data_IF_307310427461
#
_entry.id   IF_307310427461
#
_cell.length_a   1.000
_cell.length_b   1.000
_cell.length_c   1.000
_cell.angle_alpha   90.00
_cell.angle_beta   90.00
_cell.angle_gamma   90.00
#
_symmetry.space_group_name_H-M   'P 1'
#
loop_
_entity.id
_entity.type
_entity.pdbx_description
1 polymer ?
#
# COMPACT_ATOMS: atom_id res chain seq x y z
N UNK A 1 -23.51 -30.93 -49.26
CA UNK A 1 -23.85 -29.45 -50.00
C UNK A 1 -24.63 -28.53 -49.18
N UNK A 2 -25.52 -29.11 -48.85
CA UNK A 2 -26.46 -27.89 -47.58
C UNK A 2 -26.46 -28.27 -46.81
N UNK A 3 -25.87 -29.33 -46.02
CA UNK A 3 -25.24 -29.76 -44.29
C UNK A 3 -23.98 -29.27 -44.15
N UNK A 4 -22.88 -29.42 -45.01
CA UNK A 4 -21.88 -29.05 -45.05
C UNK A 4 -21.70 -27.70 -44.90
N UNK A 5 -22.27 -26.82 -45.68
CA UNK A 5 -22.68 -24.94 -45.35
C UNK A 5 -22.72 -24.79 -44.26
N UNK A 6 -23.83 -25.20 -43.48
CA UNK A 6 -24.32 -25.18 -41.74
C UNK A 6 -23.31 -25.85 -41.15
N UNK A 7 -22.50 -26.64 -41.22
CA UNK A 7 -21.06 -26.95 -40.29
C UNK A 7 -19.53 -25.89 -40.41
N UNK A 8 -19.92 -25.30 -41.37
CA UNK A 8 -18.74 -24.28 -41.87
C UNK A 8 -18.92 -23.10 -41.15
N UNK A 9 -20.43 -22.54 -41.27
CA UNK A 9 -20.82 -21.01 -40.94
C UNK A 9 -20.65 -21.67 -39.03
N UNK A 10 -21.12 -22.29 -38.60
CA UNK A 10 -20.87 -22.71 -37.05
C UNK A 10 -19.81 -22.56 -36.43
N UNK A 11 -18.96 -23.29 -37.50
CA UNK A 11 -17.54 -22.98 -37.36
C UNK A 11 -16.86 -21.89 -37.21
N UNK A 12 -17.39 -21.21 -38.53
CA UNK A 12 -16.47 -19.55 -38.26
C UNK A 12 -17.74 -18.88 -37.33
N UNK A 13 -18.65 -18.97 -36.75
CA UNK A 13 -19.39 -18.34 -35.81
C UNK A 13 -18.65 -18.55 -34.46
N UNK A 14 -18.40 -19.93 -33.88
CA UNK A 14 -17.60 -20.39 -32.63
C UNK A 14 -16.15 -19.17 -33.11
N UNK A 15 -15.88 -19.68 -33.74
CA UNK A 15 -14.18 -19.20 -33.95
C UNK A 15 -14.02 -17.36 -33.98
N UNK A 16 -15.83 -17.02 -34.55
CA UNK A 16 -15.44 -15.36 -34.34
C UNK A 16 -16.17 -15.12 -32.95
N UNK A 17 -16.53 -15.82 -32.12
CA UNK A 17 -17.20 -15.97 -31.03
C UNK A 17 -15.84 -15.89 -29.90
N UNK A 18 -14.83 -16.90 -29.93
CA UNK A 18 -13.82 -17.43 -29.20
C UNK A 18 -12.73 -15.75 -29.31
N UNK A 19 -12.65 -15.41 -30.83
CA UNK A 19 -11.66 -14.44 -30.39
C UNK A 19 -11.93 -12.80 -30.23
N UNK A 20 -13.65 -13.10 -30.10
CA UNK A 20 -14.23 -12.07 -29.77
C UNK A 20 -14.04 -11.70 -27.94
N UNK A 21 -14.14 -12.96 -27.40
CA UNK A 21 -13.78 -13.23 -26.15
C UNK A 21 -12.22 -12.97 -25.79
N UNK A 22 -11.55 -13.63 -26.62
CA UNK A 22 -9.82 -13.22 -26.21
C UNK A 22 -9.69 -12.02 -26.53
N UNK A 23 -10.07 -11.41 -27.32
CA UNK A 23 -10.01 -9.43 -27.46
C UNK A 23 -10.67 -8.95 -26.14
N UNK A 24 -11.60 -9.63 -25.76
CA UNK A 24 -12.33 -9.05 -24.27
C UNK A 24 -11.52 -9.16 -23.33
N UNK A 25 -11.26 -10.34 -22.90
CA UNK A 25 -10.10 -11.13 -22.01
C UNK A 25 -8.80 -10.46 -21.96
N UNK A 26 -7.98 -10.07 -22.91
CA UNK A 26 -7.12 -9.70 -23.49
C UNK A 26 -6.92 -7.87 -22.81
N UNK A 27 -7.99 -6.86 -23.32
CA UNK A 27 -8.13 -5.76 -23.09
C UNK A 27 -8.54 -5.47 -21.60
N UNK A 28 -9.47 -6.60 -20.62
CA UNK A 28 -9.57 -6.45 -19.34
C UNK A 28 -8.29 -6.79 -18.92
N UNK A 29 -7.86 -7.74 -19.64
CA UNK A 29 -6.21 -8.03 -18.70
C UNK A 29 -5.48 -6.61 -18.42
N UNK A 30 -5.18 -6.17 -19.60
CA UNK A 30 -4.40 -5.04 -20.16
C UNK A 30 -4.83 -4.02 -19.71
N UNK A 31 -5.88 -3.69 -18.97
CA UNK A 31 -7.02 -2.69 -18.20
C UNK A 31 -6.56 -3.22 -17.01
N UNK A 32 -6.85 -3.94 -16.03
CA UNK A 32 -6.69 -4.14 -14.50
C UNK A 32 -5.01 -3.47 -14.49
N UNK A 33 -3.94 -4.12 -15.35
CA UNK A 33 -2.85 -3.65 -15.02
C UNK A 33 -2.45 -2.20 -15.26
N UNK A 34 -3.37 -1.48 -15.90
CA UNK A 34 -3.26 0.26 -15.96
C UNK A 34 -3.69 0.18 -14.54
N UNK A 35 -5.39 -0.01 -14.38
CA UNK A 35 -5.37 0.17 -13.16
C UNK A 35 -4.70 -0.02 -11.59
N UNK A 36 -4.26 -0.74 -11.39
CA UNK A 36 -2.95 -1.55 -10.60
C UNK A 36 -2.17 -0.71 -10.53
N UNK A 37 -1.11 -0.34 -11.56
CA UNK A 37 -0.20 0.71 -12.18
C UNK A 37 -0.39 2.09 -11.56
N UNK A 38 -1.84 2.91 -11.51
CA UNK A 38 -2.30 4.05 -11.30
C UNK A 38 -2.21 3.68 -9.74
N UNK A 39 -2.79 2.91 -9.11
CA UNK A 39 -3.36 2.61 -7.68
C UNK A 39 -1.50 2.49 -6.79
N UNK A 40 -0.83 1.83 -7.31
CA UNK A 40 0.73 1.88 -6.87
C UNK A 40 1.27 3.13 -7.06
N UNK A 41 0.91 4.00 -8.02
CA UNK A 41 1.38 5.24 -8.34
C UNK A 41 1.05 6.21 -7.43
N UNK A 42 -0.24 6.22 -6.96
CA UNK A 42 -0.69 7.41 -6.21
C UNK A 42 -0.31 6.65 -4.29
N UNK A 43 0.03 5.53 -4.41
CA UNK A 43 0.55 5.60 -3.16
C UNK A 43 1.90 5.64 -2.68
N UNK A 44 2.52 5.89 -3.77
CA UNK A 44 3.86 6.19 -3.80
C UNK A 44 3.98 7.69 -3.91
N UNK A 45 3.02 8.44 -4.43
CA UNK A 45 2.91 10.12 -4.37
C UNK A 45 2.78 10.59 -2.66
N UNK A 46 2.14 10.08 -2.06
CA UNK A 46 2.30 9.91 -0.67
C UNK A 46 3.43 10.24 -0.23
N UNK A 47 4.60 9.18 -0.05
CA UNK A 47 5.80 9.43 0.32
C UNK A 47 6.53 10.47 -0.44
N UNK A 48 6.29 10.65 -1.00
CA UNK A 48 7.45 12.12 -2.14
C UNK A 48 6.65 13.06 -1.30
N UNK A 49 5.47 13.35 -1.14
CA UNK A 49 4.66 14.95 -0.73
C UNK A 49 5.05 14.25 0.93
N UNK A 50 5.38 13.36 1.76
CA UNK A 50 5.31 13.36 3.07
C UNK A 50 6.65 13.76 3.55
N UNK A 51 7.78 13.17 2.91
CA UNK A 51 9.23 13.17 3.61
C UNK A 51 9.66 14.78 3.31
N UNK A 52 9.24 15.19 2.00
CA UNK A 52 9.85 17.09 2.25
C UNK A 52 8.72 17.64 3.02
N UNK A 53 7.70 17.48 2.91
CA UNK A 53 6.60 18.22 4.02
C UNK A 53 7.29 17.91 5.53
N UNK A 54 7.86 16.99 6.22
CA UNK A 54 7.99 16.16 6.99
C UNK A 54 9.63 17.43 7.73
N UNK A 55 10.62 17.15 6.57
CA UNK A 55 12.05 18.25 6.47
C UNK A 55 11.53 19.64 6.46
N UNK A 56 10.57 19.98 6.15
CA UNK A 56 10.76 21.57 5.26
C UNK A 56 9.88 21.87 7.20
N UNK A 57 9.12 20.96 7.50
CA UNK A 57 8.22 21.59 9.30
C UNK A 57 8.80 21.33 9.90
N UNK A 58 10.53 20.24 10.71
CA UNK A 58 11.06 20.20 11.49
C UNK A 58 12.37 21.27 11.19
N UNK A 59 12.84 21.40 10.62
CA UNK A 59 13.62 22.95 9.79
C UNK A 59 12.94 24.38 10.75
N UNK A 60 11.62 24.70 9.99
CA UNK A 60 11.19 25.78 10.64
C UNK A 60 10.54 25.62 11.54
N UNK A 61 9.91 24.84 12.30
CA UNK A 61 9.79 24.40 13.73
C UNK A 61 10.75 24.83 14.47
N UNK A 62 12.25 24.16 14.10
CA UNK A 62 13.27 24.69 15.31
C UNK A 62 13.97 25.61 15.43
N UNK A 63 13.94 26.35 14.51
CA UNK A 63 14.00 28.03 13.93
C UNK A 63 12.80 28.69 14.74
N UNK A 64 11.23 28.73 14.69
CA UNK A 64 10.23 29.13 15.07
C UNK A 64 10.93 28.99 16.64
N UNK A 65 10.39 28.24 17.69
CA UNK A 65 10.83 27.72 18.85
C UNK A 65 12.22 28.74 19.04
N UNK A 66 13.19 28.47 18.54
CA UNK A 66 14.24 30.10 19.06
C UNK A 66 13.95 30.92 18.62
N UNK A 67 13.08 31.41 18.16
CA UNK A 67 12.43 32.62 18.02
C UNK A 67 11.90 33.49 19.21
N UNK A 68 12.99 34.34 19.42
CA UNK A 68 11.92 35.23 20.82
C UNK A 68 10.83 36.18 20.38
N UNK A 69 11.18 36.70 19.17
CA UNK A 69 10.50 38.06 18.36
C UNK A 69 8.67 37.17 18.39
N UNK A 70 8.90 35.99 18.13
CA UNK A 70 7.61 35.21 17.55
C UNK A 70 6.84 34.77 18.82
N UNK A 71 7.10 34.76 20.35
CA UNK A 71 7.33 34.69 20.95
C UNK A 71 7.25 33.13 22.20
N UNK A 72 8.34 32.44 21.29
CA UNK A 72 8.98 30.95 21.43
C UNK A 72 8.59 29.67 21.12
N UNK A 73 8.22 28.95 21.53
CA UNK A 73 7.27 27.84 21.17
C UNK A 73 5.81 27.53 21.02
N UNK A 74 4.89 28.81 21.13
CA UNK A 74 3.63 28.61 20.91
C UNK A 74 3.68 29.10 19.18
N UNK A 75 4.24 30.12 19.00
CA UNK A 75 4.72 30.21 17.97
C UNK A 75 4.56 29.43 16.48
N UNK A 76 4.70 28.20 16.56
CA UNK A 76 5.20 26.79 15.63
C UNK A 76 3.35 26.95 15.88
N UNK A 77 2.36 26.74 16.51
CA UNK A 77 1.04 26.23 16.98
C UNK A 77 0.01 27.34 16.09
N UNK A 78 0.18 28.35 16.34
CA UNK A 78 -0.24 29.17 15.65
C UNK A 78 0.20 29.31 14.27
N UNK A 79 1.49 29.36 13.68
CA UNK A 79 1.47 29.23 12.56
C UNK A 79 1.32 27.64 11.66
N UNK A 80 1.14 26.89 12.22
CA UNK A 80 0.76 25.58 11.30
C UNK A 80 -0.86 25.32 11.60
N UNK A 81 -1.07 25.87 13.11
CA UNK A 81 -2.52 25.92 12.88
C UNK A 81 -3.10 26.74 11.66
N UNK A 82 -2.57 27.72 11.61
CA UNK A 82 -3.24 28.90 10.56
C UNK A 82 -2.65 28.22 9.09
N UNK A 83 -1.73 27.54 8.69
CA UNK A 83 -1.57 27.11 7.04
C UNK A 83 -2.75 26.04 7.41
N UNK A 84 -2.94 25.30 8.35
CA UNK A 84 -4.07 24.12 8.37
C UNK A 84 -5.88 24.59 7.64
N UNK A 85 -5.61 25.26 8.29
CA UNK A 85 -7.01 26.05 8.28
C UNK A 85 -7.43 26.82 6.77
N UNK A 86 -6.37 27.39 6.14
CA UNK A 86 -6.19 27.51 4.93
C UNK A 86 -6.48 26.40 3.65
N UNK A 87 -5.57 25.53 4.32
CA UNK A 87 -5.63 24.41 3.43
C UNK A 87 -7.09 23.25 3.92
N UNK A 88 -7.30 23.37 5.15
CA UNK A 88 -9.02 22.91 5.12
C UNK A 88 -9.98 23.71 4.02
N UNK A 89 -10.15 25.19 4.19
CA UNK A 89 -10.72 25.83 3.14
C UNK A 89 -10.25 25.63 1.79
N UNK A 90 -8.88 25.71 1.51
CA UNK A 90 -8.57 25.38 0.21
C UNK A 90 -9.49 23.98 -0.44
N UNK A 91 -9.20 22.46 0.02
CA UNK A 91 -9.75 21.38 -0.03
C UNK A 91 -10.99 21.31 -0.06
N UNK A 92 -12.11 22.16 0.63
CA UNK A 92 -13.55 22.31 0.54
C UNK A 92 -13.31 22.92 -0.98
N UNK A 93 -12.74 23.52 -1.30
CA UNK A 93 -13.59 24.62 -2.67
C UNK A 93 -12.70 23.67 -3.96
N UNK A 94 -11.80 22.74 -3.47
CA UNK A 94 -11.48 21.94 -5.14
C UNK A 94 -11.52 21.02 -5.18
N UNK A 95 -11.34 19.92 -3.88
CA UNK A 95 -11.89 18.76 -3.79
C UNK A 95 -13.42 18.37 -3.84
N UNK A 96 -13.46 17.75 -4.81
CA UNK A 96 -14.64 17.07 -4.96
C UNK A 96 -14.84 15.51 -5.52
N UNK A 97 -15.69 14.66 -4.43
CA UNK A 97 -15.95 13.24 -4.00
C UNK A 97 -15.97 12.83 -5.35
N UNK A 98 -16.57 12.97 -6.42
CA UNK A 98 -16.64 12.31 -8.06
C UNK A 98 -16.15 13.11 -8.95
N UNK A 99 -15.60 12.66 -9.62
CA UNK A 99 -15.27 12.71 -11.14
C UNK A 99 -16.50 13.60 -11.62
N UNK A 100 -17.87 13.10 -11.45
CA UNK A 100 -19.11 13.61 -11.92
C UNK A 100 -19.64 14.58 -11.87
N UNK A 101 -19.21 14.82 -10.52
CA UNK A 101 -19.60 16.52 -9.48
C UNK A 101 -18.72 17.44 -10.24
N UNK A 102 -17.46 17.07 -10.66
CA UNK A 102 -16.34 17.88 -10.59
C UNK A 102 -16.73 19.37 -11.88
N UNK A 103 -16.62 20.28 -11.73
CA UNK A 103 -16.88 21.32 -12.66
C UNK A 103 -15.85 21.29 -13.80
N UNK A 104 -15.32 21.24 -13.49
CA UNK A 104 -13.90 21.30 -14.96
C UNK A 104 -13.12 20.19 -15.46
N UNK A 105 -13.61 18.94 -15.37
CA UNK A 105 -13.24 17.88 -15.86
C UNK A 105 -13.70 18.09 -17.55
N UNK A 106 -13.33 17.40 -18.36
CA UNK A 106 -13.12 17.31 -19.65
C UNK A 106 -14.15 16.33 -20.06
N UNK A 107 -14.92 15.98 -20.94
CA UNK A 107 -16.27 15.16 -21.08
C UNK A 107 -15.44 13.40 -21.68
N UNK A 108 -13.77 13.75 -22.31
CA UNK A 108 -13.39 12.89 -22.80
C UNK A 108 -12.50 12.35 -21.21
N UNK A 109 -12.41 12.99 -20.65
CA UNK A 109 -11.51 12.65 -19.02
C UNK A 109 -12.38 11.83 -18.45
N UNK A 110 -13.93 12.41 -17.62
CA UNK A 110 -14.82 11.69 -17.57
C UNK A 110 -15.71 10.57 -18.17
N UNK A 111 -15.38 10.38 -19.37
CA UNK A 111 -16.04 9.51 -19.97
C UNK A 111 -14.97 8.06 -19.51
N UNK A 112 -13.86 8.27 -20.14
CA UNK A 112 -12.53 7.56 -19.77
C UNK A 112 -12.78 6.95 -18.24
N UNK A 113 -12.81 8.10 -17.40
CA UNK A 113 -12.57 7.45 -15.90
C UNK A 113 -13.71 6.42 -15.64
N UNK A 114 -14.65 7.11 -15.81
CA UNK A 114 -16.64 6.12 -15.50
C UNK A 114 -16.27 5.41 -16.32
N UNK A 115 -16.12 4.69 -17.28
CA UNK A 115 -15.78 3.68 -18.10
C UNK A 115 -15.34 2.31 -17.79
N UNK A 116 -13.54 2.71 -17.12
CA UNK A 116 -13.33 1.79 -16.55
C UNK A 116 -12.98 1.68 -14.78
N UNK A 117 -13.73 2.55 -14.35
CA UNK A 117 -14.06 2.59 -12.74
C UNK A 117 -14.52 1.22 -12.35
N UNK A 118 -13.58 0.57 -11.74
CA UNK A 118 -14.57 -0.99 -11.62
C UNK A 118 -14.88 -1.03 -9.94
N UNK A 119 -15.44 0.19 -9.25
CA UNK A 119 -16.65 -0.17 -8.33
C UNK A 119 -17.41 1.11 -8.80
N UNK A 120 -18.31 0.62 -9.17
CA UNK A 120 -20.03 0.71 -9.20
C UNK A 120 -20.03 1.50 -7.73
N UNK A 121 -20.18 2.93 -7.43
CA UNK A 121 -20.52 3.58 -5.96
C UNK A 121 -21.38 3.09 -5.36
N UNK A 122 -22.51 2.61 -6.34
CA UNK A 122 -24.02 2.49 -5.74
C UNK A 122 -24.46 1.06 -5.76
N UNK A 123 -23.60 0.29 -6.19
CA UNK A 123 -23.76 -1.22 -6.11
C UNK A 123 -23.47 -1.54 -4.94
N UNK A 124 -24.00 -2.49 -3.84
CA UNK A 124 -23.85 -2.73 -2.66
C UNK A 124 -22.48 -4.19 -2.97
N UNK A 125 -21.88 -3.65 -1.75
CA UNK A 125 -20.47 -4.35 -2.31
C UNK A 125 -20.65 -5.94 -1.24
N UNK A 126 -20.13 -7.05 -1.13
CA UNK A 126 -20.01 -8.47 -0.76
C UNK A 126 -19.65 -7.61 0.67
N UNK A 127 -19.94 -8.62 1.53
CA UNK A 127 -19.51 -8.72 2.65
C UNK A 127 -18.10 -8.82 3.12
N UNK A 128 -17.47 -8.08 3.44
CA UNK A 128 -16.17 -8.30 3.86
C UNK A 128 -15.42 -9.76 4.43
N UNK A 129 -14.58 -10.07 3.93
CA UNK A 129 -14.73 -11.83 4.36
C UNK A 129 -13.85 -11.74 5.95
N UNK A 130 -13.73 -11.16 7.09
CA UNK A 130 -13.36 -10.85 7.89
C UNK A 130 -12.82 -12.24 8.57
N UNK A 131 -13.18 -13.83 8.93
CA UNK A 131 -12.80 -14.79 9.18
C UNK A 131 -11.97 -14.82 8.27
N UNK A 132 -11.78 -15.61 7.13
CA UNK A 132 -10.77 -15.26 6.06
C UNK A 132 -9.70 -14.41 6.17
N UNK A 133 -9.69 -13.09 6.36
CA UNK A 133 -8.63 -12.79 6.36
C UNK A 133 -8.16 -12.23 7.88
N UNK A 134 -8.65 -12.63 8.92
CA UNK A 134 -7.88 -13.13 10.13
C UNK A 134 -7.27 -14.53 10.43
N UNK A 135 -7.47 -15.47 9.66
CA UNK A 135 -6.72 -16.36 9.30
C UNK A 135 -5.74 -16.27 8.47
N UNK A 136 -5.41 -15.33 7.79
CA UNK A 136 -4.26 -15.62 6.87
C UNK A 136 -3.23 -15.26 7.52
N UNK A 137 -1.92 -15.90 7.51
CA UNK A 137 -0.52 -16.21 8.53
C UNK A 137 -0.17 -14.42 7.63
N UNK A 138 -0.07 -14.62 6.28
CA UNK A 138 0.91 -12.99 5.88
C UNK A 138 -0.11 -11.94 6.44
N UNK A 139 -1.24 -11.91 6.84
CA UNK A 139 -1.64 -10.48 7.49
C UNK A 139 -0.91 -10.44 8.63
N UNK A 140 -1.34 -11.50 9.73
CA UNK A 140 -0.28 -10.70 11.42
C UNK A 140 1.11 -10.74 10.87
N UNK A 141 2.00 -11.30 9.47
CA UNK A 141 3.17 -10.91 9.48
C UNK A 141 3.69 -9.93 8.60
N UNK A 142 2.66 -8.93 8.16
CA UNK A 142 2.68 -7.86 7.51
C UNK A 142 1.75 -6.88 8.35
N UNK A 143 1.22 -7.11 9.72
CA UNK A 143 0.65 -6.29 10.81
C UNK A 143 1.49 -6.11 11.88
N UNK A 144 2.36 -7.36 12.12
CA UNK A 144 3.45 -6.82 12.91
C UNK A 144 5.07 -6.07 11.95
N UNK A 145 5.44 -5.92 10.81
CA UNK A 145 6.05 -5.86 10.22
C UNK A 145 5.73 -3.86 10.09
N UNK A 146 4.26 -3.65 9.70
CA UNK A 146 3.79 -2.14 9.97
C UNK A 146 4.17 -1.88 11.68
N UNK A 147 3.72 -2.70 12.43
CA UNK A 147 4.02 -2.12 13.55
C UNK A 147 5.33 -1.52 13.87
N UNK A 148 6.61 -2.44 13.84
CA UNK A 148 8.08 -2.32 13.42
C UNK A 148 8.29 -0.93 12.87
N UNK A 149 7.40 -0.78 11.62
CA UNK A 149 7.80 0.15 11.03
C UNK A 149 7.49 1.70 11.49
N UNK A 150 6.45 1.51 12.19
CA UNK A 150 5.68 2.63 12.80
C UNK A 150 6.33 2.94 14.26
N UNK A 151 6.97 2.04 14.88
CA UNK A 151 7.56 2.05 16.13
C UNK A 151 9.20 2.78 16.19
N UNK A 152 10.12 2.35 14.37
CA UNK A 152 11.12 3.03 13.97
C UNK A 152 10.81 4.60 14.24
N UNK A 153 9.63 4.82 12.81
CA UNK A 153 9.21 6.26 12.84
C UNK A 153 9.08 7.11 14.11
N UNK A 154 7.94 6.74 15.11
CA UNK A 154 7.71 7.23 16.32
C UNK A 154 9.17 7.25 17.20
N UNK A 155 10.21 6.88 17.50
CA UNK A 155 11.23 6.50 17.70
C UNK A 155 12.22 7.59 17.47
N UNK A 156 12.39 7.99 16.38
CA UNK A 156 12.91 8.82 15.31
C UNK A 156 11.94 10.63 15.57
N UNK A 157 10.95 9.91 15.27
CA UNK A 157 9.73 11.54 15.63
C UNK A 157 10.02 12.20 17.12
N UNK A 158 9.99 11.36 18.25
CA UNK A 158 10.16 12.00 19.44
C UNK A 158 11.18 11.29 20.65
N UNK A 159 11.53 9.83 20.12
CA UNK A 159 12.86 10.15 21.30
C UNK A 159 14.22 10.16 20.83
N UNK A 160 14.35 10.40 19.63
CA UNK A 160 15.41 10.57 19.35
C UNK A 160 15.92 12.25 19.66
N UNK A 161 14.63 13.17 19.00
CA UNK A 161 15.02 14.89 19.02
C UNK A 161 15.15 14.92 20.84
N UNK A 162 14.57 13.97 21.95
CA UNK A 162 14.34 14.45 23.14
C UNK A 162 15.87 13.85 23.40
N UNK A 163 16.09 12.34 23.49
CA UNK A 163 17.63 12.40 23.54
C UNK A 163 19.11 13.31 23.53
N UNK A 164 18.77 14.19 22.02
CA UNK A 164 19.69 15.13 21.42
C UNK A 164 19.47 16.31 22.69
N UNK A 165 18.40 16.72 22.94
CA UNK A 165 18.15 17.70 23.86
C UNK A 165 18.36 17.48 25.51
N UNK A 166 17.72 16.84 26.15
CA UNK A 166 18.20 16.16 27.25
C UNK A 166 19.52 15.47 27.76
N UNK A 167 20.09 14.89 26.79
CA UNK A 167 21.64 14.13 27.04
C UNK A 167 22.97 14.63 26.85
N UNK A 168 22.70 15.02 25.62
CA UNK A 168 23.58 15.60 24.42
C UNK A 168 23.58 17.16 24.78
N UNK A 169 22.41 18.03 25.25
CA UNK A 169 21.91 19.00 25.58
C UNK A 169 22.24 20.04 24.14
N UNK A 170 22.05 19.86 23.21
CA UNK A 170 21.69 20.57 21.96
C UNK A 170 21.05 21.55 22.23
N UNK A 171 20.78 22.73 21.42
CA UNK A 171 19.48 24.00 21.48
C UNK A 171 18.66 22.89 20.57
N UNK A 172 17.63 24.10 20.48
CA UNK A 172 16.44 23.57 19.88
C UNK A 172 17.08 23.58 18.93
N UNK A 173 17.28 24.91 18.18
CA UNK A 173 17.98 25.40 16.60
C UNK A 173 18.52 23.66 16.00
N UNK A 174 19.95 23.18 16.81
CA UNK A 174 20.82 22.92 16.42
C UNK A 174 19.77 20.75 16.07
N UNK A 175 19.05 20.58 17.17
CA UNK A 175 17.82 19.74 17.23
C UNK A 175 16.82 19.66 16.24
N UNK A 176 16.36 21.04 15.79
CA UNK A 176 16.22 21.09 14.52
C UNK A 176 16.33 20.87 12.98
N UNK A 177 17.55 21.04 13.16
CA UNK A 177 18.59 21.03 11.71
C UNK A 177 18.86 19.28 12.32
N UNK A 178 18.96 18.77 13.15
CA UNK A 178 19.67 17.53 13.20
C UNK A 178 18.79 16.45 12.73
N UNK A 179 17.02 16.75 13.15
CA UNK A 179 16.10 16.08 12.57
C UNK A 179 15.54 16.12 11.50
N UNK A 180 16.15 17.59 10.86
CA UNK A 180 15.51 17.52 9.41
C UNK A 180 16.98 16.76 8.30
N UNK A 181 17.75 16.34 8.89
CA UNK A 181 18.58 16.01 8.41
C UNK A 181 18.32 14.28 7.96
N UNK A 182 17.99 13.65 9.62
CA UNK A 182 17.28 12.39 9.32
C UNK A 182 16.45 11.81 8.10
N UNK A 183 15.44 13.22 7.67
CA UNK A 183 14.58 13.18 7.00
C UNK A 183 15.37 13.36 5.16
N UNK A 184 16.43 14.34 5.03
CA UNK A 184 17.28 13.96 3.80
C UNK A 184 17.92 12.85 3.74
N UNK A 185 17.61 12.17 4.74
CA UNK A 185 18.74 10.76 4.79
C UNK A 185 17.67 9.54 4.24
N UNK A 186 16.46 9.92 4.78
CA UNK A 186 15.08 9.13 4.79
C UNK A 186 14.69 9.31 2.81
N UNK A 187 14.94 10.74 2.52
CA UNK A 187 14.47 10.71 1.40
C UNK A 187 14.64 10.17 0.16
N UNK A 188 16.86 9.86 0.53
CA UNK A 188 18.01 9.52 0.03
C UNK A 188 17.60 7.75 -0.29
N UNK A 189 17.19 7.58 0.95
CA UNK A 189 17.29 5.92 1.12
C UNK A 189 15.99 5.64 0.28
N UNK A 190 14.71 6.64 0.39
CA UNK A 190 13.57 6.26 -0.07
C UNK A 190 14.04 5.82 -2.09
N UNK A 191 14.72 6.81 -2.64
CA UNK A 191 15.30 6.93 -4.09
C UNK A 191 16.00 5.52 -4.09
N UNK A 192 16.79 5.11 -3.28
CA UNK A 192 17.61 3.78 -3.32
C UNK A 192 17.16 2.84 -3.52
N UNK A 193 16.43 2.60 -2.76
CA UNK A 193 15.31 1.55 -2.46
C UNK A 193 14.26 1.31 -3.28
N UNK A 194 13.74 2.42 -3.86
CA UNK A 194 12.99 2.62 -5.49
C UNK A 194 13.80 1.92 -6.51
N UNK A 195 15.29 2.56 -6.86
CA UNK A 195 16.29 2.30 -7.57
C UNK A 195 16.44 0.93 -7.85
N UNK A 196 16.34 0.21 -6.31
CA UNK A 196 16.74 -1.11 -6.16
C UNK A 196 15.93 -2.40 -6.67
N UNK A 197 14.45 -1.61 -5.76
CA UNK A 197 13.16 -2.53 -6.51
C UNK A 197 12.65 -2.61 -7.88
N UNK A 198 12.98 -1.07 -8.70
CA UNK A 198 12.71 -1.08 -10.24
C UNK A 198 14.15 -1.97 -11.05
N UNK A 199 15.01 -2.23 -10.26
CA UNK A 199 16.05 -3.10 -11.10
C UNK A 199 15.80 -4.32 -11.01
N UNK A 200 15.62 -4.98 -9.70
CA UNK A 200 15.07 -6.36 -9.04
C UNK A 200 14.07 -6.46 -9.75
N UNK A 201 13.31 -5.80 -10.47
CA UNK A 201 11.82 -6.03 -11.00
C UNK A 201 11.93 -6.47 -12.57
N UNK A 202 13.08 -5.10 -13.54
CA UNK A 202 13.78 -5.37 -14.23
C UNK A 202 14.28 -6.89 -14.82
N UNK A 203 15.05 -7.42 -13.64
CA UNK A 203 15.72 -8.56 -14.13
C UNK A 203 14.66 -9.65 -13.55
N UNK A 204 13.63 -9.79 -13.79
CA UNK A 204 12.25 -10.76 -13.21
C UNK A 204 12.62 -11.62 -11.82
N UNK A 205 13.99 -11.07 -11.03
CA UNK A 205 14.60 -11.64 -9.52
C UNK A 205 13.45 -11.32 -8.82
N UNK A 206 12.22 -10.43 -8.49
CA UNK A 206 10.94 -10.54 -7.57
C UNK A 206 9.71 -10.58 -8.48
N UNK A 207 8.91 -11.79 -7.85
CA UNK A 207 7.63 -11.85 -9.03
C UNK A 207 6.46 -10.82 -8.45
N UNK A 208 7.07 -9.46 -8.92
CA UNK A 208 5.96 -8.19 -9.01
C UNK A 208 4.54 -8.31 -9.26
N UNK A 209 4.34 -8.99 -10.55
CA UNK A 209 2.96 -9.41 -11.20
C UNK A 209 2.14 -10.12 -10.45
N UNK A 210 2.48 -10.94 -9.03
CA UNK A 210 1.45 -11.05 -8.33
C UNK A 210 1.03 -10.14 -7.28
N UNK A 211 1.81 -8.82 -7.26
CA UNK A 211 1.54 -8.24 -5.91
C UNK A 211 0.40 -7.33 -6.58
N UNK A 212 0.42 -7.06 -7.95
CA UNK A 212 0.04 -6.35 -8.66
C UNK A 212 -1.97 -6.09 -8.54
N UNK A 213 -2.09 -7.54 -8.41
CA UNK A 213 -3.61 -8.33 -8.26
C UNK A 213 -4.06 -8.17 -7.04
N UNK A 214 -3.46 -7.68 -5.69
CA UNK A 214 -4.31 -7.82 -4.51
C UNK A 214 -4.55 -6.56 -4.32
N UNK A 215 -4.56 -5.25 -5.07
CA UNK A 215 -4.82 -4.44 -4.50
C UNK A 215 -6.48 -3.44 -4.29
N UNK A 216 -7.33 -4.76 -4.45
CA UNK A 216 -9.30 -4.22 -4.01
C UNK A 216 -9.40 -4.44 -2.80
N UNK A 217 -8.59 -5.16 -2.07
CA UNK A 217 -8.45 -5.26 -0.71
C UNK A 217 -7.43 -4.31 0.50
N UNK A 218 -6.32 -3.81 -0.27
CA UNK A 218 -5.31 -3.25 0.25
C UNK A 218 -5.94 -2.32 0.85
N UNK A 219 -7.18 -1.12 0.87
CA UNK A 219 -7.62 0.00 1.81
C UNK A 219 -8.06 -0.44 3.00
N UNK A 220 -8.83 -1.97 2.56
CA UNK A 220 -9.56 -2.12 3.98
C UNK A 220 -8.69 -2.81 4.72
N UNK A 221 -7.13 -3.85 4.62
CA UNK A 221 -6.04 -4.58 4.95
C UNK A 221 -5.47 -3.32 5.68
N UNK A 222 -4.72 -2.05 5.28
CA UNK A 222 -3.97 -0.93 5.25
C UNK A 222 -4.42 -0.20 6.45
N UNK A 223 -5.86 0.02 6.66
CA UNK A 223 -6.86 0.75 8.10
C UNK A 223 -6.33 -0.24 9.06
N UNK A 224 -6.82 -1.37 8.74
CA UNK A 224 -6.64 -2.51 9.67
C UNK A 224 -5.06 -2.48 10.41
N UNK A 225 -4.22 -2.67 9.34
CA UNK A 225 -2.61 -2.62 10.09
C UNK A 225 -2.13 -1.55 10.33
N UNK A 226 -2.66 -0.50 9.38
CA UNK A 226 -1.98 0.59 9.95
C UNK A 226 -2.70 1.06 11.61
N UNK A 227 -3.93 0.98 12.00
CA UNK A 227 -4.88 1.21 13.33
C UNK A 227 -3.72 0.23 14.20
N UNK A 228 -3.58 -1.20 14.36
CA UNK A 228 -2.66 -2.05 15.02
C UNK A 228 -1.12 -1.23 15.11
N UNK A 229 -0.59 -1.02 14.29
CA UNK A 229 0.67 -0.35 13.93
C UNK A 229 0.89 0.81 14.79
N UNK A 230 -0.31 1.27 14.80
CA UNK A 230 -0.45 3.02 15.45
C UNK A 230 -0.18 2.41 16.77
N UNK A 231 -0.95 1.90 17.71
CA UNK A 231 0.02 1.09 18.86
C UNK A 231 1.26 1.37 19.59
N UNK A 232 2.06 1.43 18.57
CA UNK A 232 3.68 1.08 18.84
C UNK A 232 3.45 3.10 19.56
N UNK A 233 2.72 4.27 18.68
CA UNK A 233 3.27 5.46 19.43
C UNK A 233 2.31 5.59 20.66
N UNK A 234 1.80 4.69 21.59
CA UNK A 234 1.45 4.95 22.61
C UNK A 234 2.08 3.70 24.05
N UNK A 235 2.65 2.73 23.01
CA UNK A 235 3.70 1.61 24.25
C UNK A 235 4.78 2.57 24.17
N UNK A 236 5.83 3.24 23.20
CA UNK A 236 6.80 3.75 22.97
C UNK A 236 6.99 4.84 24.34
N UNK A 237 6.55 5.83 24.45
CA UNK A 237 6.43 6.76 25.08
C UNK A 237 5.73 6.27 26.99
N UNK A 238 5.05 5.13 26.76
CA UNK A 238 4.71 4.38 28.20
C UNK A 238 6.11 3.66 28.71
N UNK A 239 6.62 3.11 27.44
CA UNK A 239 8.37 2.69 28.04
C UNK A 239 9.60 3.52 28.15
N UNK A 240 9.40 4.58 27.59
CA UNK A 240 10.38 6.29 27.79
C UNK A 240 10.14 6.53 29.20
N UNK A 241 8.56 6.40 29.75
CA UNK A 241 8.12 7.91 30.82
C UNK A 241 8.59 6.30 32.50
N UNK A 242 8.59 5.22 31.95
CA UNK A 242 8.85 4.07 33.17
C UNK A 242 10.39 4.10 33.31
N UNK A 243 11.25 4.09 32.28
CA UNK A 243 12.52 3.91 32.00
C UNK A 243 13.60 4.54 32.77
N UNK A 244 12.94 6.02 32.32
CA UNK A 244 13.66 7.11 32.76
C UNK A 244 13.19 8.29 33.81
N UNK A 245 12.05 8.16 34.67
CA UNK A 245 11.60 8.68 35.85
C UNK A 245 12.50 8.78 36.65
N UNK A 246 13.43 8.15 37.26
CA UNK A 246 14.51 8.04 38.58
C UNK A 246 15.51 8.98 38.20
N UNK A 247 15.91 8.39 36.82
CA UNK A 247 17.97 9.04 36.35
C UNK A 247 17.63 9.15 35.09
N UNK A 248 18.06 10.62 34.62
CA UNK A 248 18.49 11.26 33.69
C UNK A 248 20.14 10.75 32.99
N UNK A 249 20.35 8.77 32.67
CA UNK A 249 21.53 8.25 32.55
C UNK A 249 21.70 7.25 30.97
N UNK A 250 22.73 7.31 31.04
CA UNK A 250 23.13 6.63 29.55
C UNK A 250 23.09 5.74 29.67
N UNK A 251 23.08 4.73 30.15
CA UNK A 251 22.94 3.61 30.85
C UNK A 251 20.93 2.70 30.27
N UNK A 252 20.28 3.77 31.00
CA UNK A 252 19.04 3.43 30.38
C UNK A 252 18.48 3.96 29.18
N UNK A 253 19.11 4.93 28.47
CA UNK A 253 19.15 5.00 27.37
C UNK A 253 19.52 4.18 26.54
N UNK A 254 20.59 3.35 26.52
CA UNK A 254 20.88 2.38 26.14
C UNK A 254 19.95 1.28 25.45
N UNK A 255 19.56 0.72 26.94
CA UNK A 255 18.21 -0.10 27.08
C UNK A 255 17.24 0.01 26.12
N UNK A 256 16.47 1.38 26.02
CA UNK A 256 15.35 1.94 24.87
C UNK A 256 15.57 1.89 23.64
N UNK A 257 17.30 2.14 23.50
CA UNK A 257 17.55 1.90 22.36
C UNK A 257 17.91 0.33 21.96
N UNK A 258 18.44 -0.71 22.52
CA UNK A 258 18.39 -2.11 22.22
C UNK A 258 17.10 -2.77 21.98
N UNK A 259 15.68 -2.24 22.99
CA UNK A 259 14.84 -2.74 22.97
C UNK A 259 13.91 -2.21 21.89
N UNK A 260 14.37 -0.86 21.08
CA UNK A 260 13.57 -0.66 20.00
C UNK A 260 14.33 -1.14 18.77
N UNK A 261 15.50 -1.86 18.69
CA UNK A 261 16.33 -2.64 17.79
C UNK A 261 16.06 -3.75 17.89
N UNK A 262 15.46 -4.35 18.87
CA UNK A 262 14.91 -5.63 18.85
C UNK A 262 13.38 -6.19 18.47
N UNK A 263 12.71 -5.30 18.55
CA UNK A 263 11.34 -4.78 17.93
C UNK A 263 11.45 -4.81 16.41
N UNK A 264 12.03 -3.68 16.22
CA UNK A 264 12.82 -3.70 14.62
C UNK A 264 13.05 -4.74 13.73
N UNK A 265 13.53 -5.25 14.44
CA UNK A 265 14.66 -6.50 13.44
C UNK A 265 13.68 -8.17 13.50
N UNK A 266 12.85 -7.92 15.24
CA UNK A 266 12.13 -9.18 14.73
C UNK A 266 10.97 -9.13 14.03
N UNK A 267 9.99 -8.09 13.73
CA UNK A 267 9.66 -7.04 13.01
C UNK A 267 10.40 -7.42 10.93
N UNK A 268 11.06 -7.60 10.80
CA UNK A 268 11.83 -7.88 9.79
C UNK A 268 11.67 -9.08 9.57
N UNK A 269 12.16 -9.72 10.77
CA UNK A 269 12.14 -11.23 10.46
C UNK A 269 11.11 -12.37 10.38
N UNK A 270 9.97 -11.85 11.55
CA UNK A 270 8.57 -11.91 10.50
C UNK A 270 8.42 -11.95 9.62
N UNK A 271 8.60 -10.89 9.09
CA UNK A 271 8.09 -10.67 7.95
C UNK A 271 8.91 -11.38 6.65
N UNK A 272 9.95 -11.65 6.91
CA UNK A 272 10.65 -12.28 5.70
C UNK A 272 10.36 -13.98 5.55
N UNK A 273 10.30 -14.28 6.83
CA UNK A 273 9.94 -16.03 7.20
C UNK A 273 8.12 -15.97 6.79
N UNK A 274 7.41 -15.48 7.07
CA UNK A 274 6.00 -15.48 7.05
C UNK A 274 5.40 -14.33 6.32
N UNK A 275 6.05 -13.62 4.98
CA UNK A 275 5.21 -12.75 4.25
C UNK A 275 4.99 -13.50 2.99
N UNK A 276 4.39 -13.12 2.22
CA UNK A 276 3.88 -13.65 1.00
C UNK A 276 3.12 -12.60 0.04
N UNK A 277 4.11 -12.49 -1.20
CA UNK A 277 3.47 -12.01 -2.01
C UNK A 277 2.43 -12.33 -3.38
N UNK A 278 1.67 -13.80 -3.02
CA UNK A 278 0.83 -14.25 -3.78
C UNK A 278 -0.83 -13.69 -2.76
N UNK A 279 -1.31 -13.44 -3.94
CA UNK A 279 -2.88 -12.94 -3.74
C UNK A 279 -3.40 -14.03 -3.19
N UNK A 280 -4.27 -13.73 -1.53
CA UNK A 280 -4.81 -14.47 -0.90
C UNK A 280 -6.26 -14.80 -1.46
N UNK A 281 -6.70 -16.31 -1.33
CA UNK A 281 -7.80 -16.78 -1.68
C UNK A 281 -9.00 -15.81 -1.81
N UNK A 282 -9.20 -14.81 -0.84
CA UNK A 282 -10.39 -13.56 -0.09
C UNK A 282 -10.07 -12.99 -1.34
N UNK A 283 -9.36 -12.48 -2.16
CA UNK A 283 -9.36 -11.51 -2.77
C UNK A 283 -9.90 -11.32 -4.18
N UNK A 284 -10.20 -12.12 -4.83
CA UNK A 284 -11.06 -12.40 -5.99
C UNK A 284 -12.93 -12.35 -5.71
N UNK A 285 -13.49 -11.31 -6.83
CA UNK A 285 -14.61 -11.16 -6.50
C UNK A 285 -15.63 -12.40 -6.57
N UNK A 286 -17.06 -12.49 -6.59
CA UNK A 286 -17.54 -13.95 -6.75
C UNK A 286 -17.67 -14.03 -7.90
N UNK A 287 -17.65 -13.19 -9.41
CA UNK A 287 -17.66 -13.33 -10.71
C UNK A 287 -15.94 -13.93 -11.23
N UNK A 288 -15.05 -13.49 -10.43
CA UNK A 288 -13.30 -14.05 -10.86
C UNK A 288 -13.68 -15.73 -9.83
N UNK A 289 -14.11 -15.57 -9.13
CA UNK A 289 -14.08 -16.90 -8.61
C UNK A 289 -15.28 -18.15 -9.66
N UNK A 290 -16.32 -17.41 -10.12
CA UNK A 290 -17.55 -18.22 -10.74
C UNK A 290 -16.33 -18.22 -11.79
N UNK A 291 -15.57 -17.76 -12.89
CA UNK A 291 -15.22 -17.79 -14.08
C UNK A 291 -14.03 -18.47 -14.27
N UNK A 292 -13.14 -18.46 -12.73
CA UNK A 292 -11.93 -19.39 -12.37
C UNK A 292 -12.24 -20.64 -12.20
N UNK A 293 -13.66 -20.95 -11.55
CA UNK A 293 -14.13 -22.50 -11.43
C UNK A 293 -14.77 -22.64 -12.71
N UNK A 294 -15.28 -22.10 -13.71
CA UNK A 294 -15.62 -22.73 -15.15
C UNK A 294 -14.29 -22.60 -15.98
N UNK A 295 -13.57 -21.86 -16.09
CA UNK A 295 -11.95 -22.37 -16.39
C UNK A 295 -11.54 -23.64 -15.84
N UNK A 296 -11.29 -23.98 -14.67
CA UNK A 296 -10.52 -24.96 -14.40
C UNK A 296 -11.63 -26.16 -14.44
N UNK A 297 -13.08 -26.51 -14.47
CA UNK A 297 -13.92 -27.40 -14.91
C UNK A 297 -13.69 -27.48 -16.56
N UNK A 298 -13.39 -26.62 -17.48
CA UNK A 298 -13.51 -26.88 -18.57
C UNK A 298 -11.83 -27.42 -18.92
N UNK A 299 -10.92 -26.93 -18.51
CA UNK A 299 -9.22 -27.85 -18.49
C UNK A 299 -9.88 -29.33 -17.76
N UNK A 300 -10.74 -29.49 -16.69
CA UNK A 300 -10.41 -30.57 -16.66
C UNK A 300 -11.67 -31.86 -17.37
N UNK A 301 -12.55 -30.84 -18.13
CA UNK A 301 -13.21 -31.39 -18.97
C UNK A 301 -12.07 -31.89 -20.43
N UNK A 302 -11.64 -31.42 -20.48
CA UNK A 302 -10.79 -31.46 -22.06
C UNK A 302 -10.02 -32.48 -21.52
N UNK A 303 -9.84 -32.40 -20.40
CA UNK A 303 -8.52 -33.47 -20.22
C UNK A 303 -8.84 -34.77 -20.06
N UNK A 304 -10.34 -35.24 -19.88
CA UNK A 304 -11.11 -36.13 -19.62
C UNK A 304 -11.12 -36.62 -20.76
N UNK A 305 -11.80 -35.61 -22.02
CA UNK A 305 -12.11 -36.10 -23.59
C UNK A 305 -11.00 -36.61 -24.20
N UNK A 306 -9.44 -36.01 -24.36
CA UNK A 306 -8.17 -36.47 -24.53
C UNK A 306 -8.08 -37.83 -23.84
N UNK A 307 -8.30 -38.28 -22.45
CA UNK A 307 -7.92 -39.12 -22.19
C UNK A 307 -9.29 -40.46 -22.47
N UNK A 308 -10.39 -40.30 -22.97
CA UNK A 308 -11.62 -40.81 -23.64
C UNK A 308 -11.06 -41.01 -24.78
N UNK A 309 -10.74 -40.68 -25.40
CA UNK A 309 -10.12 -40.48 -27.07
C UNK A 309 -8.88 -41.46 -27.01
N UNK A 310 -8.37 -41.14 -26.37
CA UNK A 310 -6.90 -42.43 -26.20
C UNK A 310 -7.08 -43.62 -25.76
N UNK A 311 -8.24 -43.61 -25.07
CA UNK A 311 -8.68 -45.25 -24.82
C UNK A 311 -9.39 -45.81 -26.30
N UNK A 312 -10.17 -44.89 -27.27
CA UNK A 312 -10.97 -45.32 -27.84
C UNK A 312 -10.36 -45.82 -29.03
N UNK A 313 -9.51 -45.15 -29.48
CA UNK A 313 -8.21 -45.36 -30.18
C UNK A 313 -7.83 -46.44 -29.75
N UNK A 314 -6.80 -46.93 -28.63
CA UNK A 314 -6.75 -48.41 -28.06
C UNK A 314 -7.82 -49.41 -28.58
N UNK A 315 -9.00 -49.44 -28.60
CA UNK A 315 -9.80 -50.59 -28.67
C UNK A 315 -10.18 -51.04 -30.02
N UNK A 316 -9.98 -49.76 -30.94
CA UNK A 316 -10.32 -49.30 -32.55
C UNK A 316 -8.96 -50.57 -32.88
N UNK A 317 -7.72 -50.87 -32.23
CA UNK A 317 -6.41 -51.36 -32.78
C UNK A 317 -6.43 -52.90 -32.54
#
# INVERSE_FOLDING_TARGET
MREDTKSAEDIHQSKTYNDTEIKRDCNNSKMSSISDNLKCSNASAEEIIQNPGALISAFSAGTLCASSNLGGWPSVYYIYGSIGLVQCFCVQQFLYESPKIHPKITEEEKSYILHYQEADLNKKRPPTPWKDITRSIPVYAMTYAMFGAYWAATHLLTIHPIFLTTMLHFSLEENGFLVSLTFVIQIILSFGTSFVSNWLNRHNLVGVDKLRKGINFLGTLMGLTTTAASSAAFILPLIYGKLIQEEQSLAQWNKIYFISIAVIMSGGIIFCLFGSAEIQPWNYTSEDQRRNNCSKDGKKKDKIDETVTAIEAVVHL
#
